data_IF_722599327515
#
_entry.id   IF_722599327515
#
_cell.length_a   1.000
_cell.length_b   1.000
_cell.length_c   1.000
_cell.angle_alpha   90.00
_cell.angle_beta   90.00
_cell.angle_gamma   90.00
#
_symmetry.space_group_name_H-M   'P 1'
#
loop_
_entity.id
_entity.type
_entity.pdbx_description
1 polymer ?
#
# COMPACT_ATOMS: atom_id res chain seq x y z
N UNK A 1 -31.02 -16.75 38.72
CA UNK A 1 -29.58 -16.12 38.73
C UNK A 1 -28.97 -15.06 39.40
N UNK A 2 -28.03 -15.19 39.91
CA UNK A 2 -26.77 -15.16 38.93
C UNK A 2 -25.51 -16.35 39.93
N UNK A 3 -24.74 -16.65 38.76
CA UNK A 3 -23.64 -17.77 39.10
C UNK A 3 -22.57 -17.72 40.54
N UNK A 4 -22.54 -18.91 41.23
CA UNK A 4 -21.26 -19.41 41.97
C UNK A 4 -20.38 -20.04 40.67
N UNK A 5 -18.77 -19.63 41.01
CA UNK A 5 -18.49 -20.60 39.83
C UNK A 5 -17.00 -20.27 40.83
N UNK A 6 -17.10 -21.11 41.73
CA UNK A 6 -15.30 -20.82 42.46
C UNK A 6 -13.90 -20.82 41.57
N UNK A 7 -12.99 -20.53 42.06
CA UNK A 7 -11.72 -20.20 41.86
C UNK A 7 -11.38 -21.97 41.67
N UNK A 8 -10.21 -22.32 40.59
CA UNK A 8 -9.63 -23.80 40.70
C UNK A 8 -8.13 -22.90 39.99
N UNK A 9 -7.54 -22.62 40.59
CA UNK A 9 -5.78 -22.27 40.14
C UNK A 9 -5.36 -23.76 40.13
N UNK A 10 -5.63 -24.19 39.04
CA UNK A 10 -4.77 -25.53 38.99
C UNK A 10 -3.39 -25.24 38.33
N UNK A 11 -2.61 -25.11 39.53
CA UNK A 11 -0.93 -24.95 39.65
C UNK A 11 -0.40 -26.37 39.33
N UNK A 12 0.10 -26.72 38.48
CA UNK A 12 1.24 -28.03 38.17
C UNK A 12 1.40 -27.63 36.57
N UNK A 13 2.63 -27.27 35.85
CA UNK A 13 4.02 -28.07 35.40
C UNK A 13 5.00 -27.71 35.54
N UNK A 14 6.29 -28.46 34.99
CA UNK A 14 7.06 -28.39 35.95
C UNK A 14 8.19 -27.59 34.82
N UNK A 15 9.29 -27.28 35.32
CA UNK A 15 10.64 -26.92 35.04
C UNK A 15 11.03 -27.04 34.07
N UNK A 16 11.22 -25.84 33.03
CA UNK A 16 12.34 -25.94 31.54
C UNK A 16 12.68 -24.27 31.51
N UNK A 17 14.18 -23.86 31.78
CA UNK A 17 14.72 -22.80 31.80
C UNK A 17 14.81 -22.86 30.43
N UNK A 18 13.94 -22.11 29.89
CA UNK A 18 14.06 -21.61 28.23
C UNK A 18 13.53 -19.98 28.24
N UNK A 19 14.58 -19.41 28.13
CA UNK A 19 13.85 -17.96 27.65
C UNK A 19 13.38 -17.71 27.21
N UNK A 20 11.53 -17.93 27.23
CA UNK A 20 10.74 -17.59 25.85
C UNK A 20 10.83 -16.34 26.23
N UNK A 21 11.53 -15.53 25.40
CA UNK A 21 10.64 -13.44 24.89
C UNK A 21 9.24 -13.66 24.98
N UNK A 22 8.82 -12.86 26.27
CA UNK A 22 7.81 -12.63 26.38
C UNK A 22 6.99 -11.76 24.82
N UNK A 23 6.54 -12.53 24.14
CA UNK A 23 6.04 -11.73 22.81
C UNK A 23 5.08 -10.50 23.32
N UNK A 24 5.93 -9.47 23.33
CA UNK A 24 5.16 -7.94 23.02
C UNK A 24 4.62 -7.93 21.98
N UNK A 25 3.20 -7.94 22.43
CA UNK A 25 1.89 -7.59 21.32
C UNK A 25 2.03 -6.39 21.33
N UNK A 26 2.83 -5.60 20.32
CA UNK A 26 2.91 -4.34 20.30
C UNK A 26 1.39 -3.70 19.80
N UNK A 27 0.20 -3.27 19.85
CA UNK A 27 -0.90 -3.03 19.41
C UNK A 27 -0.57 -2.38 18.04
N UNK A 28 -1.10 -2.74 17.29
CA UNK A 28 -1.33 -2.51 16.13
C UNK A 28 -1.74 -1.18 16.14
N UNK A 29 -1.41 0.18 16.47
CA UNK A 29 -2.14 1.57 16.14
C UNK A 29 -2.34 1.54 15.01
N UNK A 30 -3.46 1.65 13.79
CA UNK A 30 -3.53 2.25 12.34
C UNK A 30 -2.76 3.42 12.02
N UNK A 31 -1.64 3.09 11.12
CA UNK A 31 -0.60 3.88 10.81
C UNK A 31 -1.54 5.30 10.47
N UNK A 32 -2.62 5.68 10.81
CA UNK A 32 -3.15 6.91 10.69
C UNK A 32 -4.25 7.01 11.05
N UNK A 33 -4.72 8.39 11.97
CA UNK A 33 -5.87 8.62 13.25
C UNK A 33 -6.17 9.63 12.12
N UNK A 34 -7.11 9.17 11.90
CA UNK A 34 -8.33 10.59 11.10
C UNK A 34 -8.86 11.12 12.33
N UNK A 35 -8.27 12.15 12.73
CA UNK A 35 -8.80 12.97 14.01
C UNK A 35 -10.00 14.35 13.64
N UNK A 36 -10.09 14.85 12.55
CA UNK A 36 -10.87 16.00 12.34
C UNK A 36 -11.50 15.47 10.67
N UNK A 37 -12.46 16.64 10.59
CA UNK A 37 -13.08 16.65 9.34
C UNK A 37 -12.44 16.52 8.23
N UNK A 38 -11.08 17.63 8.22
CA UNK A 38 -10.24 17.73 7.09
C UNK A 38 -9.64 16.36 6.54
N UNK A 39 -9.39 15.48 7.61
CA UNK A 39 -8.62 14.04 8.13
C UNK A 39 -9.42 13.22 6.55
N UNK A 40 -10.83 13.47 7.51
CA UNK A 40 -11.69 12.25 6.86
C UNK A 40 -11.75 12.55 5.30
N UNK A 41 -11.95 14.08 4.74
CA UNK A 41 -12.32 14.68 3.44
C UNK A 41 -11.21 14.25 2.87
N UNK A 42 -9.69 14.64 3.62
CA UNK A 42 -8.91 14.44 2.81
C UNK A 42 -8.10 12.26 2.46
N UNK A 43 -8.55 11.74 3.12
CA UNK A 43 -8.76 10.10 3.09
C UNK A 43 -9.59 9.82 2.12
N UNK A 44 -11.25 10.24 1.87
CA UNK A 44 -12.04 10.13 1.33
C UNK A 44 -11.85 10.58 0.04
N UNK A 45 -11.20 11.53 -0.58
CA UNK A 45 -10.81 12.24 -1.67
C UNK A 45 -9.58 11.68 -2.36
N UNK A 46 -8.48 11.03 -1.11
CA UNK A 46 -7.23 9.75 -1.72
C UNK A 46 -8.28 8.50 -2.26
N UNK A 47 -8.85 8.47 -1.08
CA UNK A 47 -9.30 6.81 -1.76
C UNK A 47 -10.43 6.76 -3.19
N UNK A 48 -10.67 7.82 -3.91
CA UNK A 48 -11.53 8.38 -4.64
C UNK A 48 -10.50 8.35 -5.89
N UNK A 49 -9.97 9.07 -5.68
CA UNK A 49 -8.88 9.42 -7.21
C UNK A 49 -7.99 8.11 -7.20
N UNK A 50 -7.46 7.58 -5.72
CA UNK A 50 -6.58 5.92 -6.21
C UNK A 50 -7.34 5.26 -6.93
N UNK A 51 -8.22 4.63 -6.30
CA UNK A 51 -9.61 3.83 -7.08
C UNK A 51 -9.28 4.02 -8.35
N UNK A 52 -10.01 5.17 -8.67
CA UNK A 52 -10.49 5.41 -10.15
C UNK A 52 -8.82 5.33 -11.34
N UNK A 53 -7.48 5.92 -10.45
CA UNK A 53 -6.52 5.38 -11.32
C UNK A 53 -6.21 3.82 -11.29
N UNK A 54 -5.82 3.46 -9.78
CA UNK A 54 -5.66 1.81 -10.13
C UNK A 54 -6.75 1.64 -11.02
N UNK A 55 -7.80 1.74 -11.66
CA UNK A 55 -8.48 0.89 -12.70
C UNK A 55 -7.36 1.23 -14.13
N UNK A 56 -7.48 2.74 -14.04
CA UNK A 56 -6.78 3.38 -15.36
C UNK A 56 -5.63 2.53 -15.44
N UNK A 57 -4.60 2.43 -14.71
CA UNK A 57 -2.93 1.68 -14.52
C UNK A 57 -2.95 0.30 -15.25
N UNK A 58 -4.35 -0.34 -15.44
CA UNK A 58 -4.60 -1.57 -16.34
C UNK A 58 -4.63 -1.75 -17.36
N UNK A 59 -4.78 -0.23 -18.09
CA UNK A 59 -5.22 -0.42 -19.69
C UNK A 59 -4.09 0.07 -20.21
N UNK A 60 -2.83 0.68 -19.29
CA UNK A 60 -1.62 0.69 -19.99
C UNK A 60 -0.54 -0.04 -20.72
N UNK A 61 -0.18 -0.07 -21.48
CA UNK A 61 0.16 -1.52 -22.35
C UNK A 61 1.54 -2.02 -21.78
N UNK A 62 2.08 -2.73 -22.12
CA UNK A 62 3.41 -3.70 -21.66
C UNK A 62 3.28 -4.37 -20.18
N UNK A 63 2.11 -4.45 -19.30
CA UNK A 63 1.96 -5.77 -18.54
C UNK A 63 1.87 -4.79 -17.36
N UNK A 64 1.87 -5.57 -16.26
CA UNK A 64 2.11 -5.02 -15.07
C UNK A 64 3.04 -3.60 -14.49
N UNK A 65 2.22 -2.79 -14.33
CA UNK A 65 2.99 -1.17 -14.12
C UNK A 65 3.43 -1.97 -12.37
N UNK A 66 4.13 -1.29 -12.08
CA UNK A 66 4.81 -1.04 -10.85
C UNK A 66 4.06 -0.36 -10.14
N UNK A 67 3.19 -0.54 -9.00
CA UNK A 67 2.49 0.29 -8.41
C UNK A 67 3.37 0.72 -7.38
N UNK A 68 4.05 0.56 -6.53
CA UNK A 68 4.78 1.04 -5.26
C UNK A 68 6.16 2.43 -5.93
N UNK A 69 6.55 1.89 -7.21
CA UNK A 69 6.88 3.32 -8.32
C UNK A 69 6.22 4.24 -8.41
N UNK A 70 4.80 3.98 -8.62
CA UNK A 70 4.05 5.15 -8.69
C UNK A 70 3.23 5.62 -7.94
N UNK A 71 2.96 4.94 -6.48
CA UNK A 71 2.85 5.60 -5.61
C UNK A 71 3.83 6.71 -4.76
N UNK A 72 5.74 6.13 -4.85
CA UNK A 72 6.50 6.58 -4.29
C UNK A 72 6.33 8.06 -5.40
N UNK A 73 6.46 8.02 -6.75
CA UNK A 73 6.80 9.39 -7.60
C UNK A 73 5.53 10.27 -7.66
N UNK A 74 4.39 9.86 -7.17
CA UNK A 74 3.30 10.61 -6.87
C UNK A 74 2.84 11.27 -5.57
N UNK A 75 3.51 10.57 -4.69
CA UNK A 75 3.96 11.06 -2.91
C UNK A 75 4.71 12.09 -3.31
N UNK A 76 5.87 11.83 -3.54
CA UNK A 76 6.84 12.51 -3.74
C UNK A 76 6.62 14.44 -4.64
N UNK A 77 6.27 13.94 -5.89
CA UNK A 77 5.04 15.08 -6.73
C UNK A 77 4.27 15.65 -5.82
N UNK A 78 3.55 15.17 -5.47
CA UNK A 78 2.15 15.77 -4.58
C UNK A 78 2.91 16.38 -3.44
N UNK A 79 3.80 16.53 -2.48
CA UNK A 79 4.83 16.81 -1.68
C UNK A 79 5.52 18.02 -1.94
N UNK A 80 5.71 17.45 -3.05
CA UNK A 80 7.05 19.16 -4.06
C UNK A 80 8.07 18.20 -3.47
N UNK A 81 8.43 17.22 -3.34
CA UNK A 81 9.75 16.58 -2.62
C UNK A 81 10.49 16.47 -3.94
N UNK A 82 12.04 16.14 -3.86
CA UNK A 82 12.89 15.40 -4.96
C UNK A 82 12.32 14.28 -5.24
N UNK A 83 12.38 14.09 -6.25
CA UNK A 83 11.94 13.38 -7.60
C UNK A 83 13.02 12.89 -8.09
N UNK A 84 13.32 11.72 -8.71
CA UNK A 84 14.20 10.92 -9.54
C UNK A 84 14.64 11.87 -11.05
N UNK A 85 13.60 11.99 -11.33
CA UNK A 85 13.09 12.90 -13.11
C UNK A 85 12.30 14.00 -12.55
N UNK A 86 12.66 14.86 -13.57
CA UNK A 86 12.26 16.10 -13.92
C UNK A 86 10.88 16.12 -14.32
N UNK A 87 9.86 16.79 -14.40
CA UNK A 87 8.78 16.13 -15.10
C UNK A 87 8.35 16.23 -16.29
N UNK A 88 9.49 17.21 -17.11
CA UNK A 88 9.68 17.51 -18.54
C UNK A 88 10.31 15.41 -19.18
N UNK A 89 11.39 15.42 -18.53
CA UNK A 89 11.75 14.06 -18.49
C UNK A 89 10.91 12.67 -18.51
N UNK A 90 9.94 13.10 -17.28
CA UNK A 90 9.07 11.82 -16.73
C UNK A 90 8.36 11.61 -18.03
N UNK A 91 7.67 12.74 -18.37
CA UNK A 91 6.36 12.90 -19.64
C UNK A 91 7.41 12.29 -20.57
N UNK A 92 8.87 12.34 -21.01
CA UNK A 92 8.88 11.50 -22.26
C UNK A 92 9.49 10.41 -21.87
N UNK A 93 9.64 9.57 -20.84
CA UNK A 93 10.06 8.33 -20.97
C UNK A 93 8.05 7.62 -20.91
N UNK A 94 7.45 7.73 -20.37
CA UNK A 94 6.09 7.56 -20.56
C UNK A 94 5.70 7.45 -21.84
N UNK A 95 5.76 8.40 -22.68
CA UNK A 95 5.23 8.56 -24.07
C UNK A 95 6.16 7.46 -24.87
N UNK A 96 7.61 7.62 -24.57
CA UNK A 96 8.43 6.60 -25.40
C UNK A 96 8.01 5.21 -25.09
N UNK A 97 7.81 4.45 -23.51
CA UNK A 97 7.49 3.52 -23.31
C UNK A 97 6.24 2.69 -24.29
N UNK A 98 5.12 3.72 -24.27
CA UNK A 98 3.80 3.56 -24.45
C UNK A 98 3.92 3.27 -25.54
N UNK A 99 4.21 3.93 -26.93
CA UNK A 99 4.86 3.76 -28.09
C UNK A 99 5.52 2.31 -28.33
N UNK A 100 6.42 2.06 -27.74
CA UNK A 100 7.38 0.97 -27.72
C UNK A 100 6.24 -0.32 -27.54
N UNK A 101 5.55 -0.52 -26.47
CA UNK A 101 4.60 -1.60 -26.01
C UNK A 101 3.21 -1.34 -27.13
N UNK A 102 3.05 -0.29 -27.59
CA UNK A 102 1.76 -0.47 -28.30
C UNK A 102 2.26 -1.22 -30.06
N UNK A 103 3.80 -0.48 -30.28
CA UNK A 103 4.58 -1.09 -31.61
C UNK A 103 4.17 -2.80 -31.81
N UNK A 104 5.19 -3.38 -30.46
CA UNK A 104 5.10 -4.42 -30.16
C UNK A 104 3.88 -5.49 -30.49
N UNK A 105 2.91 -4.86 -29.60
CA UNK A 105 1.45 -5.86 -29.42
C UNK A 105 0.64 -5.94 -30.82
N UNK A 106 1.34 -4.48 -31.72
CA UNK A 106 0.37 -4.93 -32.93
C UNK A 106 1.13 -5.54 -33.68
N UNK A 107 2.86 -6.11 -33.48
CA UNK A 107 3.46 -6.68 -34.61
C UNK A 107 3.09 -8.22 -33.82
N UNK A 108 3.00 -8.56 -32.28
CA UNK A 108 2.42 -9.97 -32.05
C UNK A 108 0.87 -9.75 -32.78
N UNK A 109 -0.04 -9.32 -33.36
CA UNK A 109 -1.12 -9.86 -33.75
C UNK A 109 -1.12 -9.63 -35.11
N UNK A 110 -0.03 -9.13 -35.79
CA UNK A 110 0.66 -9.40 -36.90
C UNK A 110 1.15 -10.88 -37.76
N UNK A 111 1.83 -11.30 -36.91
CA UNK A 111 2.54 -12.64 -36.68
C UNK A 111 1.24 -14.03 -36.24
#
# INVERSE_FOLDING_TARGET
MKKYSLIAIAALFLTGCSSVKKVEIVPILPDVVMSNAVDSMSYALGINMGADFAKNIESIPGGKSNIDLIIKGFSQAMKKDSTLLKPEVAQEYFRKYIMAEQARDNEAKKA
#
